data_IF_017774388660
#
_entry.id   IF_017774388660
#
_cell.length_a   1.000
_cell.length_b   1.000
_cell.length_c   1.000
_cell.angle_alpha   90.00
_cell.angle_beta   90.00
_cell.angle_gamma   90.00
#
_symmetry.space_group_name_H-M   'P 1'
#
loop_
_entity.id
_entity.type
_entity.pdbx_description
1 polymer ?
#
# COMPACT_ATOMS: atom_id res chain seq x y z
N UNK A 1 -13.18 5.46 -3.31
CA UNK A 1 -12.06 4.63 -3.74
C UNK A 1 -10.91 5.26 -3.02
N UNK A 2 -10.77 4.59 -1.48
CA UNK A 2 -9.12 4.19 -1.08
C UNK A 2 -7.97 4.82 -2.08
N UNK A 3 -7.12 5.57 -1.89
CA UNK A 3 -6.30 6.63 -2.37
C UNK A 3 -4.78 6.62 -1.89
N UNK A 4 -3.47 6.11 -2.24
CA UNK A 4 -2.59 6.43 -1.62
C UNK A 4 -1.65 7.13 -2.05
N UNK A 5 -2.50 7.84 -3.34
CA UNK A 5 -1.53 8.69 -3.90
C UNK A 5 -0.76 9.82 -3.75
N UNK A 6 -1.33 10.44 -2.22
CA UNK A 6 -0.84 11.88 -1.71
C UNK A 6 0.65 11.42 -0.54
N UNK A 7 0.66 9.88 -0.20
CA UNK A 7 1.89 9.24 0.10
C UNK A 7 2.99 9.04 -0.30
N UNK A 8 2.26 8.51 -1.42
CA UNK A 8 2.96 7.71 -2.60
C UNK A 8 4.01 9.15 -3.61
N UNK A 9 3.44 10.23 -3.52
CA UNK A 9 3.85 11.58 -3.71
C UNK A 9 4.90 12.11 -2.63
N UNK A 10 4.37 11.90 -1.18
CA UNK A 10 5.48 12.55 -0.62
C UNK A 10 6.35 12.06 -0.48
N UNK A 11 6.87 10.23 -0.35
CA UNK A 11 7.36 9.83 -0.15
C UNK A 11 8.91 9.85 -1.91
N UNK A 12 8.13 9.57 -2.82
CA UNK A 12 8.63 10.37 -4.00
C UNK A 12 9.51 11.80 -3.66
N UNK A 13 8.90 12.48 -3.18
CA UNK A 13 9.57 14.05 -3.13
C UNK A 13 10.59 14.05 -2.06
N UNK A 14 10.60 13.19 -1.52
CA UNK A 14 11.75 13.14 0.14
C UNK A 14 13.03 12.40 -0.69
N UNK A 15 12.55 10.95 -1.60
CA UNK A 15 13.92 10.56 -1.85
C UNK A 15 13.86 11.00 -3.39
N UNK A 16 13.13 11.58 -4.34
CA UNK A 16 13.72 12.45 -5.44
C UNK A 16 13.16 13.52 -5.81
N UNK A 17 13.09 14.54 -5.30
CA UNK A 17 12.99 15.93 -5.52
C UNK A 17 12.34 16.29 -6.34
N UNK A 18 13.59 16.18 -7.72
CA UNK A 18 12.94 16.96 -9.07
C UNK A 18 12.25 16.11 -9.51
N UNK A 19 11.71 14.98 -9.67
CA UNK A 19 11.09 13.67 -10.50
C UNK A 19 9.26 13.74 -9.98
N UNK A 20 9.00 14.03 -11.41
CA UNK A 20 7.55 13.55 -11.44
C UNK A 20 7.39 12.57 -11.51
N UNK A 21 5.92 12.11 -11.40
CA UNK A 21 5.27 10.82 -12.06
C UNK A 21 3.70 11.27 -12.43
N UNK A 22 3.71 10.00 -13.70
CA UNK A 22 2.38 10.21 -14.85
C UNK A 22 1.31 10.04 -13.71
N UNK A 23 -0.11 10.36 -14.01
CA UNK A 23 -0.94 9.50 -13.69
C UNK A 23 -0.76 8.11 -13.56
N UNK A 24 -1.19 7.85 -15.27
CA UNK A 24 -0.90 6.27 -15.35
C UNK A 24 0.58 5.52 -14.27
N UNK A 25 1.25 6.34 -14.24
CA UNK A 25 2.52 5.48 -12.68
C UNK A 25 1.96 5.31 -11.57
N UNK A 26 1.20 6.59 -11.47
CA UNK A 26 0.59 6.47 -9.70
C UNK A 26 -0.70 5.62 -9.59
N UNK A 27 -1.58 5.54 -10.71
CA UNK A 27 -2.59 3.89 -10.55
C UNK A 27 -1.94 2.77 -10.13
N UNK A 28 -0.52 2.75 -10.91
CA UNK A 28 -0.25 1.68 -10.58
C UNK A 28 0.09 0.99 -9.57
N UNK A 29 1.03 2.40 -8.89
CA UNK A 29 1.63 2.63 -7.81
C UNK A 29 0.47 2.19 -6.96
N UNK A 30 -0.58 3.08 -6.51
CA UNK A 30 -2.11 2.82 -6.11
C UNK A 30 -2.36 1.08 -5.94
N UNK A 31 -2.73 0.64 -6.87
CA UNK A 31 -2.69 -1.07 -7.07
C UNK A 31 -2.00 -1.82 -6.37
N UNK A 32 -0.51 -1.52 -6.49
CA UNK A 32 0.82 -1.81 -6.13
C UNK A 32 0.55 -2.26 -4.49
N UNK A 33 0.27 -1.01 -4.04
CA UNK A 33 0.02 -0.36 -2.34
C UNK A 33 -1.16 -1.48 -1.83
N UNK A 34 -2.53 -1.38 -2.61
CA UNK A 34 -2.97 -2.30 -2.28
C UNK A 34 -3.16 -3.54 -1.98
N UNK A 35 -2.20 -4.24 -3.59
CA UNK A 35 -2.26 -5.84 -3.37
C UNK A 35 -1.65 -6.33 -2.44
N UNK A 36 -0.56 -5.32 -1.88
CA UNK A 36 0.45 -5.92 -0.78
C UNK A 36 -0.16 -5.51 0.58
N UNK A 37 -1.01 -4.48 0.87
CA UNK A 37 -1.61 -4.67 1.67
C UNK A 37 -2.41 -5.75 2.04
N UNK A 38 -3.13 -6.10 0.81
CA UNK A 38 -4.17 -7.02 0.67
C UNK A 38 -3.83 -8.42 1.35
N UNK A 39 -2.70 -8.65 0.94
CA UNK A 39 -1.58 -10.22 0.94
C UNK A 39 -1.54 -9.83 2.23
N UNK A 40 -0.97 -8.74 3.04
CA UNK A 40 -0.31 -8.70 4.55
C UNK A 40 -1.33 -9.14 5.50
N UNK A 41 -2.76 -8.27 4.89
CA UNK A 41 -3.81 -7.73 6.02
C UNK A 41 -4.39 -9.90 5.92
N UNK A 42 -4.68 -10.56 4.99
CA UNK A 42 -4.88 -11.86 4.47
C UNK A 42 -4.09 -12.90 5.25
N UNK A 43 -2.70 -12.70 5.36
CA UNK A 43 -1.69 -13.47 6.22
C UNK A 43 -2.01 -13.34 7.44
N UNK A 44 -1.86 -12.32 7.72
CA UNK A 44 -2.15 -11.77 9.49
C UNK A 44 -3.33 -12.36 10.28
N UNK A 45 -4.53 -12.14 8.85
CA UNK A 45 -5.87 -12.88 9.29
C UNK A 45 -5.99 -14.69 9.69
N UNK A 46 -4.69 -14.86 8.32
CA UNK A 46 -4.67 -16.33 8.84
C UNK A 46 -3.48 -16.91 10.38
N UNK A 47 -2.95 -16.26 10.12
CA UNK A 47 -2.30 -16.13 11.72
C UNK A 47 -3.38 -16.15 12.88
N UNK A 48 -3.81 -14.68 13.21
CA UNK A 48 -5.14 -14.37 14.21
C UNK A 48 -5.47 -16.01 14.15
N UNK A 49 -6.14 -16.37 13.18
CA UNK A 49 -7.16 -17.32 13.34
C UNK A 49 -6.30 -18.69 13.49
N UNK A 50 -5.15 -19.25 13.45
CA UNK A 50 -4.79 -20.34 13.75
C UNK A 50 -4.11 -20.34 15.01
N UNK A 51 -4.21 -18.90 15.29
CA UNK A 51 -3.71 -19.04 17.24
C UNK A 51 -5.02 -18.70 17.75
N UNK A 52 -5.89 -18.69 17.20
CA UNK A 52 -7.52 -18.63 17.70
C UNK A 52 -7.71 -17.14 18.36
N UNK A 53 -6.65 -16.28 18.03
CA UNK A 53 -7.21 -15.04 18.58
C UNK A 53 -8.45 -13.98 17.66
N UNK A 54 -9.08 -13.49 18.39
CA UNK A 54 -10.24 -12.89 17.64
C UNK A 54 -10.06 -11.09 17.00
N UNK A 55 -8.52 -10.93 17.42
CA UNK A 55 -7.99 -9.51 17.14
C UNK A 55 -6.76 -10.07 15.90
N UNK A 56 -6.80 -9.11 15.11
CA UNK A 56 -5.01 -8.81 14.61
C UNK A 56 -4.32 -8.41 15.33
#
# INVERSE_FOLDING_TARGET
KESYSIYIYKVLKQVHPDTGVSSKAMSIMNSFVNDIFERIAAEASRLAHYNKRSTI
#
